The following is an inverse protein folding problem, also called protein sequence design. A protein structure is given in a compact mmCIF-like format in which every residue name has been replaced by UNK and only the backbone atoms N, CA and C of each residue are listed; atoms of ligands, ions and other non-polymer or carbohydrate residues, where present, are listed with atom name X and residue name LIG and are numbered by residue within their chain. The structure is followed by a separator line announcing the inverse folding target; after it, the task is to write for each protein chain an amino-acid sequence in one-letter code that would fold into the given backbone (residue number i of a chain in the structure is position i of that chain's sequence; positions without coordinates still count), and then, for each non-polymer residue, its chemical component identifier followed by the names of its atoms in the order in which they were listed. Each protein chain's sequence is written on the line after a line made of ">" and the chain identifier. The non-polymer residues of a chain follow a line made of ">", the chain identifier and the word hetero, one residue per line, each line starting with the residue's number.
data_IF_634368685667
#
_entry.id   IF_634368685667
#
_cell.length_a   1.000
_cell.length_b   1.000
_cell.length_c   1.000
_cell.angle_alpha   90.00
_cell.angle_beta   90.00
_cell.angle_gamma   90.00
#
_symmetry.space_group_name_H-M   'P 1'
#
loop_
_entity.id
_entity.type
_entity.pdbx_description
1 polymer ?
#
# COMPACT_ATOMS: atom_id res chain seq x y z
N UNK A 1 -24.14 -14.32 3.52
CA UNK A 1 -23.60 -15.02 2.86
C UNK A 1 -22.30 -15.80 2.95
N UNK A 2 -22.99 -17.06 4.05
CA UNK A 2 -22.37 -18.32 4.45
C UNK A 2 -20.97 -18.09 5.30
N UNK A 3 -20.25 -16.64 5.28
CA UNK A 3 -19.46 -16.76 5.84
C UNK A 3 -19.18 -17.26 7.47
N UNK A 4 -18.18 -17.02 8.33
CA UNK A 4 -18.13 -17.57 9.66
C UNK A 4 -17.70 -16.02 9.91
N UNK A 5 -18.47 -15.44 10.99
CA UNK A 5 -18.62 -14.25 11.98
C UNK A 5 -17.29 -15.06 12.79
N UNK A 6 -16.19 -13.91 12.80
CA UNK A 6 -15.40 -13.72 13.97
C UNK A 6 -15.52 -12.29 14.65
N UNK A 7 -14.84 -12.13 15.52
CA UNK A 7 -14.43 -11.00 16.21
C UNK A 7 -13.32 -10.62 15.94
N UNK A 8 -12.54 -9.28 16.82
CA UNK A 8 -11.43 -8.86 16.38
C UNK A 8 -9.87 -9.93 16.50
N UNK A 9 -10.24 -10.69 17.14
CA UNK A 9 -8.80 -11.79 17.48
C UNK A 9 -9.44 -13.02 16.66
N UNK A 10 -10.20 -12.73 15.99
CA UNK A 10 -10.17 -14.21 15.24
C UNK A 10 -11.46 -15.52 15.76
N UNK A 11 -11.66 -14.85 16.59
CA UNK A 11 -12.59 -15.90 17.47
C UNK A 11 -14.13 -15.74 16.96
N UNK A 12 -14.88 -17.53 16.64
CA UNK A 12 -16.11 -17.15 16.29
C UNK A 12 -16.60 -17.49 17.51
N UNK A 13 -18.45 -17.66 17.38
CA UNK A 13 -19.19 -17.64 18.48
C UNK A 13 -18.79 -18.87 19.58
N UNK A 14 -18.17 -19.52 19.44
CA UNK A 14 -18.01 -21.11 20.22
C UNK A 14 -16.13 -20.85 20.79
N UNK A 15 -16.43 -21.26 21.95
CA UNK A 15 -14.84 -21.32 22.88
C UNK A 15 -13.99 -22.16 21.93
N UNK A 16 -12.72 -21.41 22.25
CA UNK A 16 -11.85 -22.31 21.44
C UNK A 16 -11.82 -22.77 19.99
N UNK A 17 -12.56 -22.12 19.52
CA UNK A 17 -12.28 -21.85 17.71
C UNK A 17 -12.75 -21.13 16.85
N UNK A 18 -11.24 -20.63 16.09
CA UNK A 18 -11.16 -19.64 15.37
C UNK A 18 -11.68 -19.95 13.63
N UNK A 19 -11.67 -18.69 12.81
CA UNK A 19 -12.19 -19.02 11.98
C UNK A 19 -10.61 -17.86 11.21
N UNK A 20 -10.48 -18.33 10.03
CA UNK A 20 -9.21 -17.18 9.40
C UNK A 20 -9.40 -17.66 7.60
N UNK A 21 -8.56 -16.54 6.96
CA UNK A 21 -8.78 -16.64 5.69
C UNK A 21 -10.23 -16.20 4.92
N UNK A 22 -10.22 -16.75 4.24
CA UNK A 22 -11.42 -16.66 2.82
C UNK A 22 -12.97 -17.16 3.44
N UNK A 23 -12.80 -17.80 4.56
CA UNK A 23 -14.27 -18.38 5.39
C UNK A 23 -14.68 -17.85 6.27
N UNK A 24 -14.03 -16.20 6.11
CA UNK A 24 -14.12 -15.51 7.08
C UNK A 24 -15.03 -13.79 6.30
N UNK A 25 -14.86 -13.93 4.98
CA UNK A 25 -15.14 -13.27 3.80
C UNK A 25 -14.57 -11.76 4.49
N UNK A 26 -13.62 -11.58 4.83
CA UNK A 26 -13.04 -10.21 4.82
C UNK A 26 -12.21 -9.66 3.87
N UNK A 27 -11.30 -10.49 3.50
CA UNK A 27 -10.33 -10.34 2.31
C UNK A 27 -9.55 -11.55 1.62
N UNK A 28 -10.07 -11.96 0.40
CA UNK A 28 -9.86 -12.99 0.17
C UNK A 28 -8.40 -13.34 -0.76
N UNK A 29 -7.31 -12.72 0.13
CA UNK A 29 -6.35 -13.13 -0.27
C UNK A 29 -5.20 -13.83 0.26
N UNK A 30 -4.37 -14.72 -0.15
CA UNK A 30 -3.59 -16.02 0.27
C UNK A 30 -2.31 -15.42 1.30
N UNK A 31 -1.96 -13.77 1.35
CA UNK A 31 -1.00 -13.16 1.96
C UNK A 31 -2.36 -13.04 3.39
N UNK A 32 -3.36 -12.49 3.32
CA UNK A 32 -4.30 -12.18 4.52
C UNK A 32 -4.74 -13.52 5.06
N UNK A 33 -4.58 -14.77 4.12
CA UNK A 33 -5.30 -16.08 5.09
C UNK A 33 -3.67 -16.52 5.79
N UNK A 34 -2.83 -16.19 5.28
CA UNK A 34 -1.34 -16.25 6.15
C UNK A 34 -1.22 -15.54 7.42
N UNK A 35 -1.82 -14.63 7.19
CA UNK A 35 -1.90 -13.26 8.51
C UNK A 35 -2.58 -13.52 9.31
N UNK A 36 -3.94 -13.99 9.39
CA UNK A 36 -5.43 -14.32 9.98
C UNK A 36 -4.51 -15.55 10.86
N UNK A 37 -3.55 -16.80 9.86
CA UNK A 37 -3.52 -17.88 10.95
C UNK A 37 -2.35 -17.41 11.41
N UNK A 38 -1.95 -16.49 11.73
CA UNK A 38 -0.59 -16.07 12.55
C UNK A 38 -0.92 -15.82 13.86
N UNK A 39 -1.78 -14.86 13.74
CA UNK A 39 -2.96 -13.86 14.63
C UNK A 39 -3.42 -15.06 15.62
N UNK A 40 -4.46 -16.15 14.75
CA UNK A 40 -4.93 -16.86 15.27
C UNK A 40 -4.54 -17.84 16.27
N UNK A 41 -3.29 -18.33 15.75
CA UNK A 41 -2.43 -19.01 16.21
C UNK A 41 -1.65 -18.39 18.32
N UNK A 42 -1.15 -17.14 17.43
CA UNK A 42 -1.08 -16.19 19.13
C UNK A 42 -1.88 -16.15 19.70
N UNK A 43 -3.41 -16.09 19.38
CA UNK A 43 -4.64 -15.68 20.24
C UNK A 43 -4.52 -17.32 20.81
N UNK A 44 -4.41 -18.18 20.08
CA UNK A 44 -5.31 -19.60 21.10
C UNK A 44 -4.29 -19.75 21.92
N UNK A 45 -2.96 -19.98 22.12
CA UNK A 45 -1.57 -19.73 23.06
C UNK A 45 -1.75 -18.64 24.09
N UNK A 46 -1.74 -17.36 23.53
CA UNK A 46 -1.14 -16.37 24.04
C UNK A 46 -1.78 -15.96 25.50
N UNK A 47 -1.52 -15.27 26.23
CA UNK A 47 -1.85 -14.63 27.62
C UNK A 47 -2.56 -13.39 27.16
N UNK A 48 -2.31 -12.89 26.18
CA UNK A 48 -2.36 -11.19 25.42
C UNK A 48 -3.09 -11.20 24.58
N UNK A 49 -4.44 -11.44 24.00
CA UNK A 49 -4.92 -11.11 22.84
C UNK A 49 -4.44 -10.00 21.82
N UNK A 50 -3.87 -10.06 20.24
CA UNK A 50 -3.75 -9.58 19.76
C UNK A 50 -4.93 -8.96 18.51
N UNK A 51 -5.26 -8.05 18.28
CA UNK A 51 -6.67 -7.89 17.02
C UNK A 51 -6.39 -8.29 16.12
N UNK A 52 -6.31 -8.75 14.74
CA UNK A 52 -6.41 -8.42 13.23
C UNK A 52 -6.54 -7.24 12.79
N UNK A 53 -5.48 -6.34 12.29
CA UNK A 53 -5.29 -5.43 11.76
C UNK A 53 -5.50 -5.21 9.89
N UNK A 54 -6.43 -4.99 9.64
CA UNK A 54 -6.80 -4.85 7.81
C UNK A 54 -6.37 -3.20 7.53
N UNK A 55 -6.22 -2.44 7.95
CA UNK A 55 -6.15 -1.26 7.76
C UNK A 55 -5.21 -0.81 6.91
N UNK A 56 -4.68 -1.63 6.25
CA UNK A 56 -2.99 -2.12 5.51
C UNK A 56 -3.02 -2.81 4.41
N UNK A 57 -4.30 -3.49 4.30
CA UNK A 57 -3.95 -4.60 3.22
C UNK A 57 -3.45 -4.81 2.18
N UNK A 58 -2.31 -5.39 1.75
CA UNK A 58 -1.75 -4.90 0.07
C UNK A 58 -2.31 -5.92 -0.74
N UNK A 59 -2.28 -5.65 -2.27
CA UNK A 59 -2.81 -6.12 -2.98
C UNK A 59 -1.98 -5.92 -4.49
N UNK A 60 -2.27 -7.36 -4.67
CA UNK A 60 -1.35 -7.32 -6.77
C UNK A 60 -2.01 -7.79 -7.44
N UNK A 61 -2.27 -7.66 -8.80
CA UNK A 61 -2.34 -8.02 -10.10
C UNK A 61 -1.28 -8.30 -10.63
N UNK A 62 -0.83 -9.50 -10.96
CA UNK A 62 0.34 -10.21 -12.12
C UNK A 62 0.35 -9.79 -13.63
N UNK A 63 -0.63 -9.12 -14.39
CA UNK A 63 -0.70 -8.72 -15.59
C UNK A 63 0.64 -8.12 -15.93
N UNK A 64 0.43 -7.70 -17.02
CA UNK A 64 1.33 -6.51 -17.77
C UNK A 64 1.19 -5.11 -18.03
N UNK A 65 1.65 -3.88 -17.58
CA UNK A 65 2.19 -4.24 -16.54
C UNK A 65 1.76 -4.56 -15.42
N UNK A 66 2.81 -4.75 -14.34
CA UNK A 66 1.80 -5.54 -13.28
C UNK A 66 0.92 -4.09 -12.18
N UNK A 67 0.41 -4.63 -11.71
CA UNK A 67 -0.27 -3.48 -10.62
C UNK A 67 -0.15 -3.72 -9.18
N UNK A 68 -0.21 -2.94 -8.05
CA UNK A 68 0.12 -3.39 -6.62
C UNK A 68 -0.71 -1.96 -6.08
N UNK A 69 -0.80 -2.26 -4.82
CA UNK A 69 -1.30 -1.34 -3.96
C UNK A 69 -1.35 -1.88 -2.59
N UNK A 70 -1.37 -0.67 -1.73
CA UNK A 70 -1.61 -0.47 0.14
C UNK A 70 -1.91 0.24 0.66
N UNK A 71 -2.52 0.89 1.46
CA UNK A 71 -3.36 1.62 1.96
C UNK A 71 -4.56 2.27 1.22
N UNK A 72 -4.84 3.42 1.30
CA UNK A 72 -5.80 4.18 1.21
C UNK A 72 -5.80 4.66 -0.22
N UNK A 73 -6.76 4.84 -1.35
CA UNK A 73 -6.87 5.57 -2.66
C UNK A 73 -6.92 7.21 -2.42
N UNK A 74 -6.74 7.59 -3.44
CA UNK A 74 -6.90 9.30 -3.31
C UNK A 74 -8.27 9.71 -2.71
N UNK A 75 -9.28 9.16 -3.55
CA UNK A 75 -10.46 9.72 -3.12
C UNK A 75 -11.05 9.48 -1.47
N UNK A 76 -10.44 7.73 -1.23
CA UNK A 76 -10.84 7.63 0.20
C UNK A 76 -9.65 8.41 1.01
N UNK A 77 -8.52 8.38 1.21
CA UNK A 77 -7.56 9.97 1.89
C UNK A 77 -8.08 10.74 1.75
N UNK A 78 -8.34 11.59 1.06
CA UNK A 78 -8.94 13.09 0.69
C UNK A 78 -10.67 13.02 1.55
N UNK A 79 -11.79 11.71 1.93
CA UNK A 79 -12.73 11.31 2.21
C UNK A 79 -12.19 11.86 4.01
N UNK A 80 -11.42 11.13 4.21
CA UNK A 80 -10.54 11.37 5.83
C UNK A 80 -11.21 12.79 6.24
N UNK A 81 -10.40 13.86 5.55
CA UNK A 81 -10.54 15.13 6.03
C UNK A 81 -9.26 15.21 6.22
N UNK A 82 -8.15 14.57 6.05
CA UNK A 82 -6.70 15.19 6.77
C UNK A 82 -6.24 15.80 5.35
N UNK A 83 -4.83 16.74 5.63
CA UNK A 83 -4.39 17.59 4.36
C UNK A 83 -3.79 16.42 3.94
N UNK A 84 -4.42 15.90 3.03
CA UNK A 84 -3.51 14.57 1.64
C UNK A 84 -2.49 15.61 0.77
N UNK A 85 -1.65 14.93 0.65
CA UNK A 85 -0.52 15.19 -0.16
C UNK A 85 0.22 13.89 -1.06
N UNK A 86 -0.06 14.53 -2.39
CA UNK A 86 -0.19 13.08 -3.49
C UNK A 86 1.30 13.17 -4.61
N UNK A 87 2.24 12.31 -4.44
CA UNK A 87 3.51 12.42 -5.16
C UNK A 87 3.25 11.27 -6.13
N UNK A 88 3.74 11.71 -7.69
CA UNK A 88 3.57 10.80 -9.10
C UNK A 88 4.81 10.73 -9.27
N UNK A 89 5.62 9.48 -9.60
CA UNK A 89 6.88 9.36 -10.45
C UNK A 89 7.05 8.33 -11.33
N UNK A 90 7.22 8.71 -13.04
CA UNK A 90 6.87 7.77 -13.46
C UNK A 90 8.37 7.39 -14.23
N UNK A 91 8.53 5.55 -14.21
CA UNK A 91 9.68 4.93 -14.40
C UNK A 91 10.35 5.71 -15.63
N UNK A 92 10.00 5.80 -16.63
CA UNK A 92 10.45 6.58 -17.64
C UNK A 92 12.04 7.69 -16.75
N UNK A 93 11.44 8.41 -16.08
CA UNK A 93 12.29 8.99 -15.31
C UNK A 93 13.38 8.78 -14.20
N UNK A 94 13.08 7.56 -14.18
CA UNK A 94 14.69 6.98 -13.73
C UNK A 94 15.72 6.42 -14.21
N UNK A 95 16.78 6.57 -13.91
CA UNK A 95 18.27 6.04 -14.10
C UNK A 95 18.15 4.32 -15.00
N UNK A 96 17.31 3.54 -14.21
CA UNK A 96 17.01 2.08 -14.82
C UNK A 96 15.92 2.02 -15.68
N UNK A 97 15.04 3.02 -15.19
CA UNK A 97 14.00 2.87 -16.46
C UNK A 97 14.18 3.48 -17.93
N UNK A 98 15.46 4.07 -17.92
CA UNK A 98 15.73 4.41 -19.12
C UNK A 98 16.70 3.37 -19.79
N UNK A 99 17.07 2.69 -18.49
CA UNK A 99 18.55 2.03 -19.14
C UNK A 99 17.53 0.33 -19.44
N UNK A 100 15.99 0.04 -19.12
CA UNK A 100 15.02 -0.91 -19.41
C UNK A 100 14.24 -0.45 -20.75
N UNK A 101 14.51 0.54 -21.51
CA UNK A 101 13.98 1.10 -22.29
C UNK A 101 12.39 2.13 -22.35
N UNK A 102 12.77 2.79 -21.00
CA UNK A 102 11.40 3.35 -20.81
C UNK A 102 10.16 2.92 -20.82
N UNK A 103 9.70 1.67 -19.58
CA UNK A 103 8.88 1.32 -19.57
C UNK A 103 7.73 1.99 -19.30
N UNK A 104 5.87 1.56 -19.48
CA UNK A 104 5.26 1.81 -18.82
C UNK A 104 5.08 1.80 -17.63
N UNK A 105 4.73 3.38 -17.23
CA UNK A 105 4.04 2.85 -15.57
C UNK A 105 4.69 4.06 -14.37
N UNK A 106 3.88 3.95 -13.25
CA UNK A 106 4.07 5.05 -12.15
C UNK A 106 4.03 4.67 -10.78
N UNK A 107 4.94 5.23 -10.05
CA UNK A 107 4.16 5.40 -8.55
C UNK A 107 3.46 6.65 -7.99
N UNK A 108 2.80 6.31 -7.52
CA UNK A 108 1.95 7.14 -6.47
C UNK A 108 1.85 7.02 -5.46
N UNK A 109 1.99 7.55 -4.40
CA UNK A 109 2.31 8.11 -2.82
C UNK A 109 0.83 8.64 -2.32
N UNK A 110 0.69 8.62 -1.16
CA UNK A 110 -0.42 9.58 -0.30
C UNK A 110 0.35 9.54 1.16
N UNK A 111 0.48 10.85 0.97
CA UNK A 111 1.12 11.31 2.19
C UNK A 111 0.05 12.11 3.43
N UNK A 112 -0.13 12.26 4.78
CA UNK A 112 -0.48 13.17 5.55
C UNK A 112 0.68 14.42 5.74
N UNK A 113 0.04 15.47 5.07
CA UNK A 113 0.99 16.86 5.16
C UNK A 113 0.95 17.14 6.42
N UNK A 114 0.28 17.04 7.29
CA UNK A 114 0.84 17.54 8.66
C UNK A 114 1.78 16.73 9.60
N UNK A 115 2.06 15.15 9.62
CA UNK A 115 2.73 14.38 9.97
C UNK A 115 3.69 13.48 9.20
N UNK A 116 3.29 13.87 7.72
CA UNK A 116 4.45 12.99 7.01
C UNK A 116 4.28 11.43 7.02
N UNK A 117 2.56 10.96 7.66
CA UNK A 117 2.22 9.60 7.62
C UNK A 117 2.12 9.58 6.29
N UNK A 118 2.58 7.97 5.73
CA UNK A 118 1.91 7.24 4.85
C UNK A 118 1.07 6.63 5.10
N UNK A 119 -0.34 7.57 4.33
CA UNK A 119 -1.68 6.84 3.85
C UNK A 119 -1.99 5.72 2.98
N UNK A 120 -1.18 5.56 1.49
CA UNK A 120 -1.33 4.86 0.89
C UNK A 120 -0.06 4.79 -0.30
N UNK A 121 0.04 3.83 -0.97
CA UNK A 121 0.23 4.20 -2.35
C UNK A 121 0.48 2.78 -3.26
N UNK A 122 0.31 3.46 -4.85
CA UNK A 122 -0.04 2.73 -6.06
C UNK A 122 0.84 2.26 -6.80
N UNK A 123 1.09 1.69 -7.31
CA UNK A 123 2.74 1.43 -8.53
C UNK A 123 1.97 0.76 -9.73
N UNK A 124 1.87 1.14 -10.92
CA UNK A 124 1.52 0.34 -11.84
C UNK A 124 2.88 0.06 -12.85
N UNK A 125 3.54 -0.97 -13.08
CA UNK A 125 4.65 -1.42 -14.14
C UNK A 125 5.51 -2.06 -13.53
N UNK A 126 6.70 -2.61 -14.30
CA UNK A 126 7.49 -3.74 -14.12
C UNK A 126 7.80 -3.90 -12.48
N UNK A 127 7.41 -5.00 -12.18
CA UNK A 127 7.85 -5.28 -10.48
C UNK A 127 7.07 -5.05 -9.83
N UNK A 128 6.00 -3.83 -10.20
CA UNK A 128 5.22 -3.18 -9.13
C UNK A 128 4.87 -4.44 -7.84
N UNK A 129 4.38 -5.96 -7.97
CA UNK A 129 4.56 -6.48 -6.72
C UNK A 129 5.37 -6.63 -6.03
N UNK A 130 6.99 -6.50 -6.42
CA UNK A 130 8.01 -6.23 -5.56
C UNK A 130 8.29 -4.55 -4.66
N UNK A 131 8.26 -3.86 -5.56
CA UNK A 131 8.57 -2.43 -5.16
C UNK A 131 7.69 -2.18 -3.89
N UNK A 132 6.03 -2.26 -3.88
CA UNK A 132 5.12 -2.05 -3.17
C UNK A 132 5.60 -2.97 -1.81
N UNK A 133 6.27 -3.51 -1.22
CA UNK A 133 7.10 -3.65 -0.11
C UNK A 133 7.55 -3.08 0.48
N UNK A 134 8.25 -2.15 0.10
CA UNK A 134 8.57 -0.74 0.81
C UNK A 134 7.94 -0.27 1.79
N UNK A 135 6.55 0.00 0.65
CA UNK A 135 5.42 1.35 1.58
C UNK A 135 4.55 0.06 2.10
N UNK A 136 4.58 -1.33 2.08
CA UNK A 136 3.77 -2.43 2.87
C UNK A 136 5.43 -1.67 4.64
N UNK A 137 6.14 -2.52 4.88
CA UNK A 137 6.96 -2.20 5.51
C UNK A 137 6.83 -1.17 6.25
N UNK A 138 6.47 0.15 5.84
CA UNK A 138 6.36 1.54 6.05
C UNK A 138 5.21 1.64 6.95
N UNK A 139 3.83 0.77 6.12
CA UNK A 139 2.58 1.09 6.88
C UNK A 139 2.60 0.06 8.08
N UNK A 140 3.66 -0.73 8.41
CA UNK A 140 3.82 -1.83 9.05
C UNK A 140 4.24 -1.32 10.60
N UNK A 141 4.62 0.25 10.49
CA UNK A 141 5.30 0.66 11.69
C UNK A 141 4.49 1.41 12.50
N UNK A 142 4.60 1.71 13.68
CA UNK A 142 3.38 2.39 14.84
C UNK A 142 2.90 4.15 13.81
N UNK A 143 3.82 4.45 13.63
CA UNK A 143 3.33 6.03 13.31
C UNK A 143 3.62 6.27 11.77
N UNK A 144 3.56 5.24 10.95
CA UNK A 144 3.68 5.15 9.44
C UNK A 144 4.75 5.96 8.89
N UNK A 145 5.56 6.90 9.22
CA UNK A 145 6.20 7.90 9.02
C UNK A 145 7.44 7.22 7.68
N UNK A 146 6.81 8.58 6.76
CA UNK A 146 7.51 7.94 5.04
C UNK A 146 8.93 8.53 5.12
N UNK A 147 9.41 9.05 6.18
CA UNK A 147 10.51 9.64 6.59
C UNK A 147 11.76 8.37 5.90
N UNK A 148 11.93 7.75 6.53
CA UNK A 148 12.92 6.49 5.94
C UNK A 148 13.12 5.91 4.67
N UNK A 149 11.69 6.31 3.46
CA UNK A 149 11.79 6.14 2.38
C UNK A 149 11.90 7.54 1.81
N UNK A 150 12.06 8.81 2.20
CA UNK A 150 12.79 9.44 1.41
C UNK A 150 14.36 9.76 2.45
N UNK A 151 14.50 9.26 2.78
CA UNK A 151 15.94 9.50 4.02
C UNK A 151 17.33 8.09 3.53
N UNK A 152 16.65 7.28 2.96
CA UNK A 152 17.11 5.88 2.65
C UNK A 152 18.07 6.20 1.48
N UNK A 153 19.38 5.96 1.49
CA UNK A 153 20.16 6.04 0.21
C UNK A 153 19.72 4.61 -0.61
N UNK A 154 19.46 5.12 -1.26
CA UNK A 154 18.75 4.19 -2.51
C UNK A 154 19.99 3.96 -3.40
N UNK A 155 20.28 2.59 -3.69
CA UNK A 155 21.43 2.33 -4.94
C UNK A 155 21.07 2.93 -6.50
N UNK A 156 22.03 3.79 -7.09
CA UNK A 156 21.66 3.89 -8.34
C UNK A 156 22.41 3.11 -9.27
N UNK A 157 21.78 2.83 -10.47
CA UNK A 157 20.70 3.28 -10.90
C UNK A 157 19.81 1.60 -10.40
N UNK A 158 18.87 2.09 -9.76
CA UNK A 158 17.40 1.07 -9.27
C UNK A 158 16.62 1.10 -9.80
N UNK A 159 15.71 0.36 -9.52
CA UNK A 159 14.01 0.17 -9.94
C UNK A 159 13.19 0.93 -8.28
N UNK A 160 13.56 0.68 -7.42
CA UNK A 160 13.30 1.50 -6.08
C UNK A 160 13.36 2.84 -6.44
N UNK A 161 14.16 3.12 -6.54
CA UNK A 161 14.56 4.81 -7.07
C UNK A 161 13.22 5.65 -7.54
N UNK A 162 12.08 4.28 -8.12
CA UNK A 162 10.79 5.54 -8.61
C UNK A 162 10.28 5.84 -7.72
N UNK A 163 10.33 4.99 -6.66
CA UNK A 163 9.54 4.68 -5.18
C UNK A 163 9.95 6.33 -4.30
N UNK A 164 11.29 6.55 -4.38
CA UNK A 164 11.80 7.65 -3.46
C UNK A 164 11.56 8.89 -4.21
N UNK A 165 11.59 8.91 -5.66
CA UNK A 165 11.58 9.90 -6.46
C UNK A 165 9.70 10.74 -6.62
N UNK A 166 8.89 9.31 -6.33
CA UNK A 166 7.67 9.95 -5.82
C UNK A 166 7.27 10.76 -4.62
N UNK A 167 8.19 10.61 -4.03
CA UNK A 167 8.05 11.41 -2.16
C UNK A 167 8.25 12.95 -2.50
N UNK A 168 9.55 12.76 -3.48
CA UNK A 168 10.03 14.39 -4.07
C UNK A 168 9.06 15.17 -5.38
N UNK A 169 7.55 14.35 -5.11
CA UNK A 169 7.42 14.94 -6.24
C UNK A 169 5.50 15.51 -5.41
N UNK A 170 5.76 15.47 -4.43
CA UNK A 170 4.43 15.79 -3.25
C UNK A 170 3.83 17.17 -3.91
N UNK A 171 2.62 16.91 -4.09
CA UNK A 171 1.83 18.30 -4.32
C UNK A 171 0.25 17.66 -3.43
N UNK A 172 -0.22 19.00 -2.81
CA UNK A 172 -1.85 18.88 -2.06
C UNK A 172 -2.51 18.67 -3.56
N UNK A 173 -3.46 17.61 -2.77
CA UNK A 173 -4.34 16.91 -3.27
C UNK A 173 -5.75 17.99 -3.40
N UNK A 174 -6.37 18.38 -4.82
CA UNK A 174 -7.26 19.31 -4.60
C UNK A 174 -8.45 18.55 -4.38
N UNK A 175 -9.43 19.01 -3.87
CA UNK A 175 -11.21 18.66 -3.92
C UNK A 175 -11.53 18.50 -5.01
N UNK A 176 -10.91 19.45 -6.08
CA UNK A 176 -11.92 19.13 -7.76
C UNK A 176 -11.75 17.69 -8.08
N UNK A 177 -12.82 17.08 -8.25
CA UNK A 177 -13.27 16.15 -8.92
C UNK A 177 -12.75 16.13 -10.40
N UNK A 178 -11.64 15.43 -10.81
CA UNK A 178 -12.34 14.79 -12.62
C UNK A 178 -11.80 15.22 -13.98
N UNK A 179 -10.38 16.03 -13.56
CA UNK A 179 -10.50 15.58 -14.97
C UNK A 179 -8.35 15.10 -15.37
N UNK A 180 -9.05 13.64 -16.58
CA UNK A 180 -7.49 13.10 -16.89
C UNK A 180 -6.52 14.36 -16.83
N UNK A 181 -5.49 14.31 -16.15
CA UNK A 181 -3.97 15.25 -17.01
C UNK A 181 -4.04 15.37 -18.25
N UNK A 182 -4.34 16.44 -19.01
CA UNK A 182 -3.53 17.10 -20.50
C UNK A 182 -2.34 17.47 -20.15
N UNK A 183 -1.61 16.10 -21.06
CA UNK A 183 -0.60 15.99 -21.54
C UNK A 183 0.08 17.56 -22.35
N UNK A 184 0.75 18.53 -21.32
CA UNK A 184 1.10 19.60 -22.47
C UNK A 184 2.36 18.97 -23.25
N UNK A 185 2.78 18.62 -23.81
CA UNK A 185 3.26 18.78 -25.11
C UNK A 185 3.71 19.96 -25.33
N UNK A 186 5.01 20.72 -25.02
CA UNK A 186 5.86 21.99 -25.62
C UNK A 186 6.79 21.47 -26.60
N UNK A 187 6.27 22.01 -27.46
CA UNK A 187 7.61 21.81 -28.87
C UNK A 187 8.71 22.20 -28.78
#
# INVERSE_FOLDING_TARGET
>A
HGYVIVNEFLETSKPNIWACGDAIGKHMFKHVANYDVGIAWNNSQGTHKTPADYSTVPHAVFSYPEVAGVGLTTPEAIATGKRVAVGKYNYANTGKGEAMGKPPGFVKVLVDADNFELLGGHIIGHQASVLVHELIAIMATKDKSALPLTRAMHIHPALSEVVERAFWRLEQASQDHGEPDQHTHSH
#
